data_IF_014241968614
#
_entry.id   IF_014241968614
#
_cell.length_a   1.000
_cell.length_b   1.000
_cell.length_c   1.000
_cell.angle_alpha   90.00
_cell.angle_beta   90.00
_cell.angle_gamma   90.00
#
_symmetry.space_group_name_H-M   'P 1'
#
loop_
_entity.id
_entity.type
_entity.pdbx_description
1 polymer ?
#
# COMPACT_ATOMS: atom_id res chain seq x y z
N UNK A 1 50.89 1.65 30.43
CA UNK A 1 49.75 0.81 30.19
C UNK A 1 49.16 1.15 28.51
N UNK A 2 50.18 0.27 27.36
CA UNK A 2 50.04 0.70 26.02
C UNK A 2 48.87 0.32 25.49
N UNK A 3 47.84 1.88 25.87
CA UNK A 3 47.18 2.00 25.12
C UNK A 3 47.26 3.15 23.88
N UNK A 4 47.39 2.70 22.67
CA UNK A 4 46.80 3.41 21.41
C UNK A 4 46.78 3.32 20.19
N UNK A 5 47.84 1.60 19.55
CA UNK A 5 47.50 1.52 18.35
C UNK A 5 46.72 0.68 18.13
N UNK A 6 46.54 -0.27 18.73
CA UNK A 6 46.07 -1.73 18.46
C UNK A 6 44.26 -1.48 18.13
N UNK A 7 43.64 -0.75 19.46
CA UNK A 7 42.56 -0.97 19.13
C UNK A 7 41.90 0.05 18.31
N UNK A 8 43.12 1.11 18.15
CA UNK A 8 42.42 2.01 16.58
C UNK A 8 42.64 1.53 15.58
N UNK A 9 43.30 0.55 15.26
CA UNK A 9 43.25 -0.37 14.09
C UNK A 9 42.47 -1.56 13.90
N UNK A 10 41.59 -1.74 15.42
CA UNK A 10 40.61 -2.55 14.89
C UNK A 10 39.07 -1.60 15.33
N UNK A 11 39.56 -0.40 15.96
CA UNK A 11 38.18 0.55 15.36
C UNK A 11 38.02 1.00 14.14
N UNK A 12 39.03 1.06 13.11
CA UNK A 12 39.37 1.44 11.84
C UNK A 12 38.15 0.40 11.00
N UNK A 13 39.04 -1.09 11.42
CA UNK A 13 38.67 -2.39 10.51
C UNK A 13 37.10 -2.41 11.30
N UNK A 14 36.51 -2.14 12.32
CA UNK A 14 35.24 -2.66 12.63
C UNK A 14 34.30 -1.14 12.06
N UNK A 15 34.61 0.00 11.76
CA UNK A 15 34.09 1.17 11.28
C UNK A 15 34.21 0.71 9.63
N UNK A 16 34.77 0.39 8.88
CA UNK A 16 35.69 -0.24 7.61
C UNK A 16 34.21 -1.17 7.70
N UNK A 17 34.52 -2.49 8.61
CA UNK A 17 33.52 -3.54 8.48
C UNK A 17 31.93 -2.74 8.58
N UNK A 18 31.77 -1.69 9.01
CA UNK A 18 30.40 -1.45 9.09
C UNK A 18 29.81 -0.40 7.92
N UNK A 19 31.21 0.10 7.56
CA UNK A 19 30.57 0.61 6.69
C UNK A 19 30.66 0.02 5.52
N UNK A 20 31.45 -0.94 5.11
CA UNK A 20 31.44 -1.50 3.99
C UNK A 20 30.07 -3.11 3.72
N UNK A 21 29.75 -3.23 4.63
CA UNK A 21 27.96 -3.62 5.00
C UNK A 21 26.90 -2.76 4.46
N UNK A 22 27.00 -1.62 4.79
CA UNK A 22 25.70 -0.65 3.96
C UNK A 22 26.39 -0.15 2.60
N UNK A 23 27.70 -0.37 2.11
CA UNK A 23 28.22 -0.49 0.82
C UNK A 23 27.94 -1.28 0.10
N UNK A 24 28.68 -2.52 0.18
CA UNK A 24 28.23 -4.06 -0.97
C UNK A 24 26.70 -3.99 -0.87
N UNK A 25 25.62 -4.00 0.21
CA UNK A 25 24.50 -3.73 -0.06
C UNK A 25 23.70 -2.91 -0.75
N UNK A 26 24.36 -1.79 -1.61
CA UNK A 26 23.70 -0.50 -2.23
C UNK A 26 23.35 -1.11 -3.46
N UNK A 27 24.10 -2.46 -4.03
CA UNK A 27 23.53 -2.39 -5.68
C UNK A 27 22.47 -3.95 -5.41
N UNK A 28 22.85 -4.59 -4.90
CA UNK A 28 22.13 -6.17 -4.22
C UNK A 28 20.18 -5.50 -3.53
N UNK A 29 20.46 -4.90 -2.41
CA UNK A 29 19.45 -4.49 -2.17
C UNK A 29 18.52 -3.33 -2.90
N UNK A 30 19.11 -2.62 -3.97
CA UNK A 30 18.62 -2.13 -4.78
C UNK A 30 17.78 -2.76 -5.99
N UNK A 31 18.25 -4.50 -6.30
CA UNK A 31 18.16 -4.97 -7.53
C UNK A 31 17.18 -6.09 -6.73
N UNK A 32 17.23 -6.40 -5.64
CA UNK A 32 15.96 -7.94 -4.95
C UNK A 32 14.77 -6.24 -4.79
N UNK A 33 14.64 -5.11 -4.74
CA UNK A 33 13.56 -4.26 -4.17
C UNK A 33 12.66 -4.35 -5.72
N UNK A 34 14.09 -4.10 -6.95
CA UNK A 34 13.00 -3.54 -8.07
C UNK A 34 12.20 -5.04 -8.36
N UNK A 35 13.21 -6.35 -8.11
CA UNK A 35 12.71 -7.34 -8.64
C UNK A 35 11.48 -7.81 -7.70
N UNK A 36 11.31 -7.41 -6.32
CA UNK A 36 10.39 -7.25 -5.50
C UNK A 36 8.77 -6.68 -5.91
N UNK A 37 9.51 -5.48 -6.04
CA UNK A 37 8.23 -4.48 -6.48
C UNK A 37 7.60 -4.61 -7.61
N UNK A 38 8.38 -5.31 -9.15
CA UNK A 38 7.89 -5.57 -10.42
C UNK A 38 7.04 -6.97 -9.99
N UNK A 39 7.44 -7.91 -9.47
CA UNK A 39 6.41 -8.56 -8.78
C UNK A 39 5.40 -8.52 -8.62
N UNK A 40 5.39 -7.76 -7.01
CA UNK A 40 4.19 -7.26 -6.44
C UNK A 40 3.19 -6.53 -7.46
N UNK A 41 3.92 -5.60 -8.22
CA UNK A 41 3.13 -5.00 -9.48
C UNK A 41 2.51 -5.44 -10.39
N UNK A 42 2.92 -6.70 -11.19
CA UNK A 42 2.33 -7.72 -11.67
C UNK A 42 1.32 -8.66 -11.01
N UNK A 43 2.02 -9.30 -10.28
CA UNK A 43 0.70 -9.95 -9.33
C UNK A 43 -0.15 -9.29 -9.24
N UNK A 44 -0.37 -7.98 -8.47
CA UNK A 44 -1.28 -7.23 -8.24
C UNK A 44 -2.29 -6.88 -9.33
N UNK A 45 -1.69 -6.25 -10.11
CA UNK A 45 -2.67 -6.16 -11.81
C UNK A 45 -3.09 -7.28 -12.09
N UNK A 46 -2.54 -8.28 -12.54
CA UNK A 46 -2.97 -9.43 -13.07
C UNK A 46 -4.13 -9.91 -12.09
N UNK A 47 -3.78 -10.14 -10.54
CA UNK A 47 -4.78 -10.79 -9.62
C UNK A 47 -6.04 -9.77 -9.64
N UNK A 48 -5.94 -8.63 -9.27
CA UNK A 48 -7.31 -7.43 -8.89
C UNK A 48 -7.99 -7.26 -10.53
N UNK A 49 -7.35 -7.75 -11.94
CA UNK A 49 -7.80 -7.59 -12.98
C UNK A 49 -8.60 -8.85 -13.24
N UNK A 50 -8.05 -10.00 -12.90
CA UNK A 50 -8.75 -11.10 -13.14
C UNK A 50 -10.05 -11.68 -11.71
N UNK A 51 -10.14 -10.87 -10.43
CA UNK A 51 -10.90 -10.59 -9.83
C UNK A 51 -12.04 -9.77 -9.96
N UNK A 52 -11.76 -8.72 -10.71
CA UNK A 52 -12.53 -7.85 -11.70
C UNK A 52 -13.79 -8.78 -13.04
N UNK A 53 -12.54 -9.26 -13.54
CA UNK A 53 -13.61 -9.88 -14.52
C UNK A 53 -14.58 -10.97 -14.42
N UNK A 54 -13.68 -11.84 -13.45
CA UNK A 54 -14.97 -12.93 -12.80
C UNK A 54 -16.02 -12.81 -12.04
N UNK A 55 -15.45 -11.33 -11.67
CA UNK A 55 -16.91 -11.03 -10.86
C UNK A 55 -18.32 -10.62 -12.13
N UNK A 56 -17.42 -9.71 -12.97
CA UNK A 56 -18.60 -9.10 -13.87
C UNK A 56 -19.02 -10.07 -14.74
N UNK A 57 -17.87 -10.80 -15.05
CA UNK A 57 -18.67 -12.10 -15.80
C UNK A 57 -19.85 -12.97 -15.09
N UNK A 58 -19.57 -12.78 -13.88
CA UNK A 58 -20.97 -14.55 -13.22
C UNK A 58 -21.94 -13.47 -12.56
N UNK A 59 -22.97 -13.62 -13.57
CA UNK A 59 -24.02 -12.88 -13.21
C UNK A 59 -24.99 -13.29 -12.42
N UNK A 60 -24.62 -14.43 -11.48
CA UNK A 60 -25.21 -15.15 -10.34
C UNK A 60 -24.67 -14.70 -9.06
N UNK A 61 -23.56 -13.56 -9.59
CA UNK A 61 -22.70 -13.17 -8.06
C UNK A 61 -23.10 -11.56 -7.62
N UNK A 62 -23.88 -11.10 -8.77
CA UNK A 62 -24.91 -9.81 -8.17
C UNK A 62 -25.43 -9.19 -7.33
N UNK A 63 -23.96 -9.36 -5.91
CA UNK A 63 -25.30 -8.99 -4.64
C UNK A 63 -23.88 -8.03 -3.86
N UNK A 64 -24.42 -7.46 -2.75
CA UNK A 64 -23.53 -6.53 -2.42
C UNK A 64 -21.98 -6.66 -2.21
N UNK A 65 -21.99 -8.40 -1.73
CA UNK A 65 -20.66 -8.26 -1.71
C UNK A 65 -20.24 -8.58 -2.93
N UNK A 66 -20.49 -9.02 -4.24
CA UNK A 66 -19.68 -8.50 -5.72
C UNK A 66 -18.87 -7.22 -5.53
N UNK A 67 -19.76 -6.07 -5.17
CA UNK A 67 -19.50 -4.74 -5.51
C UNK A 67 -18.41 -4.12 -4.91
N UNK A 68 -18.56 -4.74 -2.84
CA UNK A 68 -17.66 -4.66 -2.16
C UNK A 68 -15.97 -5.72 -2.37
N UNK A 69 -15.97 -6.86 -3.39
CA UNK A 69 -14.98 -7.64 -3.87
C UNK A 69 -14.22 -6.23 -5.00
N UNK A 70 -15.36 -5.94 -5.92
CA UNK A 70 -14.55 -4.92 -6.98
C UNK A 70 -14.00 -3.62 -6.28
N UNK A 71 -14.79 -2.95 -5.45
CA UNK A 71 -14.26 -2.42 -4.30
C UNK A 71 -13.07 -2.32 -4.41
N UNK A 72 -12.35 -3.71 -3.60
CA UNK A 72 -11.18 -4.01 -2.80
C UNK A 72 -10.59 -4.28 -4.01
N UNK A 73 -10.45 -4.29 -5.35
CA UNK A 73 -9.57 -4.51 -6.77
C UNK A 73 -9.17 -3.51 -7.29
N UNK A 74 -10.11 -2.47 -7.02
CA UNK A 74 -9.94 -1.18 -7.61
C UNK A 74 -8.96 -0.03 -6.65
N UNK A 75 -9.07 -0.32 -5.15
CA UNK A 75 -8.49 -0.22 -4.35
C UNK A 75 -6.82 0.00 -4.46
N UNK A 76 -6.76 -1.58 -4.47
CA UNK A 76 -5.34 -2.52 -4.74
C UNK A 76 -4.59 -2.37 -6.12
N UNK A 77 -5.47 -1.94 -7.01
CA UNK A 77 -4.86 -1.30 -8.18
C UNK A 77 -4.97 0.16 -8.22
N UNK A 78 -5.60 1.12 -7.82
CA UNK A 78 -4.67 2.14 -7.33
C UNK A 78 -4.00 2.64 -6.58
N UNK A 79 -3.31 1.73 -5.29
CA UNK A 79 -2.13 1.65 -4.54
C UNK A 79 -1.21 1.14 -5.59
N UNK A 80 -1.41 0.26 -6.46
CA UNK A 80 -0.50 -0.38 -7.12
C UNK A 80 -0.14 0.70 -8.41
N UNK A 81 -0.70 0.91 -8.99
CA UNK A 81 -0.19 2.49 -10.12
C UNK A 81 0.35 3.77 -9.07
N UNK A 82 -0.47 4.01 -8.19
CA UNK A 82 0.00 5.68 -8.17
C UNK A 82 0.79 5.86 -6.81
N UNK A 83 1.00 4.80 -6.15
CA UNK A 83 1.91 4.76 -4.99
C UNK A 83 3.38 3.26 -5.19
N UNK A 84 2.99 2.08 -5.50
CA UNK A 84 4.32 1.48 -5.12
C UNK A 84 5.55 1.27 -6.39
N UNK A 85 5.48 2.06 -7.60
CA UNK A 85 6.16 2.69 -8.23
C UNK A 85 7.39 3.62 -7.99
N UNK A 86 6.32 5.05 -7.46
CA UNK A 86 6.98 6.60 -6.55
C UNK A 86 7.89 5.93 -5.67
N UNK A 87 7.29 4.57 -4.16
CA UNK A 87 7.65 4.44 -3.33
C UNK A 87 9.22 3.73 -3.67
N UNK A 88 9.20 3.12 -4.99
CA UNK A 88 10.27 1.74 -5.46
C UNK A 88 11.14 2.66 -6.12
N UNK A 89 11.06 4.14 -6.25
CA UNK A 89 11.99 4.90 -7.23
C UNK A 89 12.67 5.95 -5.91
N UNK A 90 11.90 5.65 -4.85
CA UNK A 90 11.88 6.59 -3.48
C UNK A 90 13.56 5.40 -2.69
N UNK A 91 12.95 4.45 -2.85
CA UNK A 91 14.14 3.60 -2.56
C UNK A 91 15.27 3.16 -2.81
N UNK A 92 15.10 3.10 -4.32
CA UNK A 92 16.23 2.92 -5.28
C UNK A 92 17.12 4.38 -5.02
N UNK A 93 17.11 5.52 -5.61
CA UNK A 93 16.82 6.68 -5.39
C UNK A 93 17.65 7.28 -4.11
N UNK A 94 16.96 6.61 -3.28
CA UNK A 94 17.26 7.24 -1.56
C UNK A 94 17.21 8.30 -1.49
N UNK A 95 16.11 9.03 -2.48
CA UNK A 95 15.41 10.75 -2.59
C UNK A 95 14.43 10.81 -3.37
N UNK A 96 13.60 11.72 -3.00
CA UNK A 96 12.15 11.93 -3.72
C UNK A 96 12.62 13.04 -4.82
N UNK A 97 12.31 12.61 -5.84
CA UNK A 97 12.69 13.21 -7.59
C UNK A 97 11.54 14.14 -8.16
N UNK A 98 10.15 13.42 -7.43
CA UNK A 98 8.95 13.47 -8.17
C UNK A 98 8.12 14.87 -7.80
N UNK A 99 8.56 16.04 -6.84
CA UNK A 99 8.75 16.98 -6.12
C UNK A 99 7.44 16.71 -5.01
N UNK A 100 7.09 18.23 -4.52
CA UNK A 100 6.17 18.22 -3.52
C UNK A 100 4.84 17.67 -3.87
N UNK A 101 4.18 18.00 -4.84
CA UNK A 101 2.77 17.61 -5.16
C UNK A 101 2.69 15.47 -4.79
N UNK A 102 3.27 15.10 -5.74
CA UNK A 102 3.51 13.88 -5.83
C UNK A 102 3.66 13.12 -4.43
N UNK A 103 4.64 13.42 -3.26
CA UNK A 103 4.90 12.89 -2.34
C UNK A 103 3.16 12.68 -1.72
N UNK A 104 2.54 13.88 -1.83
CA UNK A 104 1.72 14.57 -1.07
C UNK A 104 0.25 13.48 -1.28
N UNK A 105 0.31 13.32 -2.89
CA UNK A 105 -0.64 12.47 -3.43
C UNK A 105 -0.12 10.75 -3.43
N UNK A 106 0.77 10.53 -3.63
CA UNK A 106 1.18 9.25 -3.34
C UNK A 106 1.09 8.62 -1.93
N UNK A 107 1.18 9.34 -0.88
CA UNK A 107 1.10 9.19 0.81
C UNK A 107 -0.57 9.09 0.93
N UNK A 108 -1.44 10.10 0.48
CA UNK A 108 -2.72 10.39 0.18
C UNK A 108 -3.27 8.41 0.21
N UNK A 109 -2.94 8.63 -1.62
CA UNK A 109 -3.39 7.23 -2.25
C UNK A 109 -2.98 6.08 -0.96
N UNK A 110 -1.91 6.01 -0.49
CA UNK A 110 -1.83 4.89 0.25
C UNK A 110 -2.28 5.01 1.38
N UNK A 111 -2.59 5.74 1.99
CA UNK A 111 -3.65 5.72 3.31
C UNK A 111 -5.16 5.58 3.16
N UNK A 112 -5.48 6.52 1.84
CA UNK A 112 -6.77 5.93 1.29
C UNK A 112 -7.02 4.29 1.39
N UNK A 113 -6.06 4.07 0.07
CA UNK A 113 -6.59 2.36 -0.17
C UNK A 113 -6.48 1.56 0.91
N UNK A 114 -5.49 1.87 1.71
CA UNK A 114 -5.92 1.12 2.98
C UNK A 114 -7.04 1.31 3.85
N UNK A 115 -7.67 2.27 4.35
CA UNK A 115 -8.39 2.50 4.90
C UNK A 115 -10.03 2.06 4.18
N UNK A 116 -9.84 2.39 2.78
CA UNK A 116 -10.80 1.80 1.71
C UNK A 116 -10.97 0.45 2.00
N UNK A 117 -9.88 -0.68 1.90
CA UNK A 117 -10.05 -2.40 2.14
C UNK A 117 -10.60 -2.60 3.37
N UNK A 118 -9.75 -2.22 4.42
CA UNK A 118 -9.77 -2.04 5.84
C UNK A 118 -11.35 -2.42 5.85
N UNK A 119 -12.20 -1.23 5.58
CA UNK A 119 -13.04 -0.75 5.49
C UNK A 119 -14.58 -1.39 4.65
N UNK A 120 -13.95 -2.16 4.04
CA UNK A 120 -14.76 -2.98 2.91
C UNK A 120 -14.72 -4.36 3.43
N UNK A 121 -13.25 -4.29 4.01
CA UNK A 121 -13.22 -5.89 4.54
C UNK A 121 -14.39 -6.16 5.79
N UNK A 122 -14.39 -5.05 6.85
CA UNK A 122 -15.61 -5.36 7.46
C UNK A 122 -16.63 -5.20 7.54
N UNK A 123 -17.42 -4.42 5.93
CA UNK A 123 -18.48 -4.15 5.99
C UNK A 123 -18.91 -5.61 5.20
N UNK A 124 -18.03 -6.11 4.43
CA UNK A 124 -18.35 -7.64 3.96
C UNK A 124 -18.69 -8.58 5.41
N UNK A 125 -17.48 -8.57 6.38
CA UNK A 125 -17.27 -9.27 7.47
C UNK A 125 -19.04 -8.92 7.94
N UNK A 126 -19.61 -8.28 8.14
CA UNK A 126 -20.50 -7.51 8.67
C UNK A 126 -22.05 -7.94 8.16
N UNK A 127 -21.76 -7.72 6.81
CA UNK A 127 -22.94 -8.43 6.19
C UNK A 127 -23.02 -10.06 5.99
N UNK A 128 -21.77 -10.97 6.22
CA UNK A 128 -21.56 -12.44 6.00
C UNK A 128 -22.24 -12.50 7.47
N UNK A 129 -21.64 -11.66 8.58
CA UNK A 129 -21.99 -12.01 10.17
C UNK A 129 -24.13 -11.70 10.05
N UNK A 130 -24.57 -10.84 9.58
CA UNK A 130 -25.54 -10.63 9.56
C UNK A 130 -26.92 -11.32 8.94
N UNK A 131 -26.37 -11.90 8.19
CA UNK A 131 -26.89 -13.24 7.33
C UNK A 131 -26.55 -14.75 8.12
N UNK A 132 -25.63 -14.96 8.46
CA UNK A 132 -25.62 -16.39 9.32
C UNK A 132 -26.64 -16.01 10.29
N UNK A 133 -26.76 -14.79 11.48
CA UNK A 133 -27.84 -14.68 12.45
C UNK A 133 -28.72 -14.54 11.97
N UNK A 134 -29.49 -14.27 10.66
CA UNK A 134 -30.80 -13.60 10.02
C UNK A 134 -30.99 -14.72 8.74
N UNK A 135 -31.18 -15.60 8.51
CA UNK A 135 -31.09 -16.20 7.49
C UNK A 135 -32.53 -15.90 6.35
N UNK A 136 -33.37 -15.98 7.29
CA UNK A 136 -34.53 -15.12 6.42
C UNK A 136 -35.28 -14.10 5.87
N UNK A 137 -33.36 -12.92 6.77
CA UNK A 137 -33.59 -11.63 6.46
C UNK A 137 -32.58 -11.25 4.91
N UNK A 138 -33.69 -10.57 4.01
CA UNK A 138 -33.49 -10.10 2.53
C UNK A 138 -32.06 -9.71 2.61
N UNK A 139 -30.98 -10.50 2.05
CA UNK A 139 -29.58 -9.91 1.59
C UNK A 139 -29.81 -8.75 1.09
N UNK A 140 -28.38 -8.12 1.41
CA UNK A 140 -28.07 -6.55 1.02
C UNK A 140 -28.19 -6.14 -0.16
N UNK A 141 -29.32 -5.55 -0.72
CA UNK A 141 -29.78 -4.51 -2.27
C UNK A 141 -28.54 -3.93 -2.40
N UNK A 142 -28.03 -4.11 -3.81
CA UNK A 142 -26.91 -3.32 -4.64
C UNK A 142 -27.28 -1.72 -4.42
N UNK A 143 -28.72 -1.13 -3.99
CA UNK A 143 -28.08 0.05 -3.61
C UNK A 143 -27.80 0.25 -2.60
N UNK A 144 -28.42 -0.46 -1.29
CA UNK A 144 -27.27 -0.55 0.03
C UNK A 144 -25.89 -0.42 0.18
N UNK A 145 -25.35 -1.75 -0.96
CA UNK A 145 -23.86 -2.14 -1.10
C UNK A 145 -23.41 -0.67 -1.79
N UNK A 146 -23.88 -0.07 -2.64
CA UNK A 146 -22.77 1.15 -4.01
C UNK A 146 -23.45 2.41 -2.68
N UNK A 147 -24.45 2.81 -1.96
CA UNK A 147 -24.32 3.59 -0.88
C UNK A 147 -23.21 2.85 0.34
N UNK A 148 -23.15 1.85 1.00
CA UNK A 148 -21.69 2.02 1.74
C UNK A 148 -20.45 2.12 1.24
N UNK A 149 -19.98 1.45 0.12
CA UNK A 149 -18.86 1.89 -0.54
C UNK A 149 -18.79 3.22 -0.59
N UNK A 150 -20.05 4.49 -1.07
CA UNK A 150 -19.68 5.54 -1.38
C UNK A 150 -19.60 6.18 0.15
N UNK A 151 -20.04 5.67 1.08
CA UNK A 151 -19.63 6.05 2.91
C UNK A 151 -18.39 5.78 2.86
N UNK A 152 -17.88 4.59 2.74
CA UNK A 152 -16.34 3.89 2.76
C UNK A 152 -15.56 5.08 2.12
N UNK A 153 -15.65 5.38 0.82
CA UNK A 153 -14.94 6.15 0.47
C UNK A 153 -14.61 7.75 1.04
N UNK A 154 -15.74 8.22 1.66
CA UNK A 154 -15.60 9.49 1.88
C UNK A 154 -15.05 9.56 3.39
N UNK A 155 -15.01 8.60 4.02
CA UNK A 155 -14.39 8.25 5.80
C UNK A 155 -13.00 8.11 5.46
N UNK A 156 -12.91 7.01 4.55
CA UNK A 156 -10.95 7.02 4.07
C UNK A 156 -10.50 8.18 3.59
N UNK A 157 -11.33 9.33 2.85
CA UNK A 157 -10.60 10.38 2.57
C UNK A 157 -10.27 11.06 3.84
N UNK A 158 -11.15 11.58 4.40
CA UNK A 158 -11.17 12.13 5.99
C UNK A 158 -10.33 11.83 6.53
N UNK A 159 -10.17 10.40 6.70
CA UNK A 159 -8.64 10.31 7.77
C UNK A 159 -7.85 9.78 7.07
N UNK A 160 -7.56 10.05 5.64
CA UNK A 160 -6.44 10.18 4.79
C UNK A 160 -5.75 11.29 4.75
N UNK A 161 -6.71 12.25 4.87
CA UNK A 161 -6.24 14.07 4.86
C UNK A 161 -5.44 14.36 5.66
N UNK A 162 -5.42 14.02 6.94
CA UNK A 162 -4.52 14.78 8.36
C UNK A 162 -3.24 13.75 8.08
N UNK A 163 -3.33 12.51 7.44
CA UNK A 163 -1.83 11.70 7.47
C UNK A 163 -0.79 12.35 6.12
N UNK A 164 -2.11 12.87 5.10
CA UNK A 164 -1.22 13.57 3.79
C UNK A 164 -0.79 15.15 4.59
N UNK A 165 -1.60 15.69 5.00
CA UNK A 165 -1.38 16.95 4.90
C UNK A 165 -0.20 17.36 6.45
N UNK A 166 0.00 16.65 7.45
CA UNK A 166 1.04 16.53 8.08
C UNK A 166 2.28 15.46 8.10
N UNK A 167 2.58 15.58 6.68
CA UNK A 167 3.72 15.02 6.19
C UNK A 167 4.25 15.92 5.65
N UNK A 168 5.56 16.04 6.51
CA UNK A 168 6.70 17.18 6.45
C UNK A 168 7.69 16.55 5.39
N UNK A 169 7.57 16.75 3.93
CA UNK A 169 9.21 16.26 3.56
C UNK A 169 10.29 17.20 3.79
N UNK A 170 11.25 16.80 4.22
CA UNK A 170 12.59 17.59 5.10
C UNK A 170 13.08 17.16 3.35
N UNK A 171 13.34 18.68 2.43
CA UNK A 171 13.71 18.75 1.42
C UNK A 171 15.35 19.31 2.41
N UNK A 172 16.69 18.29 1.90
CA UNK A 172 17.91 19.11 2.45
C UNK A 172 18.21 19.19 0.89
N UNK A 173 18.04 20.94 0.92
CA UNK A 173 18.54 21.38 0.72
C UNK A 173 20.23 21.61 0.99
N UNK A 174 21.08 21.06 0.08
CA UNK A 174 22.54 21.65 -0.02
C UNK A 174 23.13 22.97 -0.27
#
# INVERSE_FOLDING_TARGET
FNWTESRIVEWEKFAELAKYEPESQKPTVKALLIVAYSVIIVMSLFGNMLVCHVVLKNKRMHSATSLFIVNLAVSDIMITLLNTPFTLVRFVNSTWIFGKAMCHISRFVQYCSLHVSTLTLTAIALDRHQVILNPLKQRMSLTKGALSISVIWLMATCFSLPHAVYQKLFQYNY
#
